data_IF_204285952261
#
_entry.id   IF_204285952261
#
_cell.length_a   1.000
_cell.length_b   1.000
_cell.length_c   1.000
_cell.angle_alpha   90.00
_cell.angle_beta   90.00
_cell.angle_gamma   90.00
#
_symmetry.space_group_name_H-M   'P 1'
#
loop_
_entity.id
_entity.type
_entity.pdbx_description
1 polymer ?
#
# COMPACT_ATOMS: atom_id res chain seq x y z
N UNK A 1 32.87 -39.49 -37.09
CA UNK A 1 31.34 -38.65 -37.27
C UNK A 1 29.94 -39.04 -36.10
N UNK A 2 29.63 -40.41 -36.16
CA UNK A 2 28.65 -40.74 -35.29
C UNK A 2 29.10 -40.23 -33.89
N UNK A 3 29.81 -40.98 -33.42
CA UNK A 3 30.40 -41.05 -32.04
C UNK A 3 30.24 -39.45 -31.78
N UNK A 4 30.82 -38.49 -31.94
CA UNK A 4 30.74 -36.99 -32.23
C UNK A 4 29.40 -36.59 -32.19
N UNK A 5 28.16 -36.75 -32.74
CA UNK A 5 26.96 -36.63 -32.58
C UNK A 5 26.60 -37.27 -31.41
N UNK A 6 26.87 -38.43 -30.81
CA UNK A 6 25.91 -38.94 -29.80
C UNK A 6 26.55 -38.69 -28.82
N UNK A 7 27.88 -37.88 -28.67
CA UNK A 7 28.43 -36.91 -27.52
C UNK A 7 27.96 -35.84 -27.54
N UNK A 8 27.69 -35.39 -28.32
CA UNK A 8 27.13 -33.75 -28.44
C UNK A 8 25.38 -33.66 -28.15
N UNK A 9 25.02 -34.83 -28.37
CA UNK A 9 23.53 -35.07 -28.15
C UNK A 9 23.22 -35.28 -26.61
N UNK A 10 24.29 -36.12 -26.07
CA UNK A 10 24.30 -36.54 -24.84
C UNK A 10 24.44 -35.09 -23.92
N UNK A 11 25.64 -34.29 -24.34
CA UNK A 11 25.83 -33.06 -23.86
C UNK A 11 24.78 -32.10 -23.82
N UNK A 12 24.13 -31.69 -24.76
CA UNK A 12 22.63 -30.98 -25.07
C UNK A 12 21.75 -31.69 -24.03
N UNK A 13 21.57 -32.94 -24.10
CA UNK A 13 20.87 -33.36 -23.17
C UNK A 13 20.88 -33.24 -21.53
N UNK A 14 22.34 -32.78 -21.52
CA UNK A 14 22.61 -32.75 -19.71
C UNK A 14 22.42 -31.61 -19.65
N UNK A 15 22.70 -30.25 -20.27
CA UNK A 15 22.86 -28.72 -20.40
C UNK A 15 20.86 -28.56 -20.30
N UNK A 16 20.05 -29.50 -20.71
CA UNK A 16 18.61 -28.97 -20.92
C UNK A 16 18.44 -29.44 -19.84
N UNK A 17 18.72 -30.60 -19.07
CA UNK A 17 18.55 -30.98 -17.98
C UNK A 17 18.21 -30.03 -16.76
N UNK A 18 19.93 -29.38 -16.81
CA UNK A 18 20.37 -28.63 -15.55
C UNK A 18 19.63 -26.90 -15.82
N UNK A 19 19.35 -26.72 -17.43
CA UNK A 19 18.58 -25.46 -17.56
C UNK A 19 16.82 -25.78 -16.80
N UNK A 20 16.44 -26.72 -17.38
CA UNK A 20 15.07 -27.22 -16.60
C UNK A 20 15.16 -26.68 -14.98
N UNK A 21 16.34 -27.51 -14.33
CA UNK A 21 16.60 -27.26 -13.02
C UNK A 21 16.67 -25.67 -12.11
N UNK A 22 17.74 -25.12 -12.78
CA UNK A 22 17.49 -23.73 -13.02
C UNK A 22 16.25 -22.94 -13.12
N UNK A 23 15.50 -23.26 -14.00
CA UNK A 23 14.42 -22.07 -14.42
C UNK A 23 13.28 -22.28 -13.38
N UNK A 24 13.29 -23.54 -12.79
CA UNK A 24 12.51 -24.00 -11.52
C UNK A 24 12.69 -23.65 -10.15
N UNK A 25 14.26 -23.28 -9.89
CA UNK A 25 15.45 -22.29 -9.17
C UNK A 25 14.81 -21.15 -8.93
N UNK A 26 15.01 -20.64 -10.41
CA UNK A 26 14.90 -19.04 -10.70
C UNK A 26 12.95 -18.58 -10.19
N UNK A 27 12.39 -19.53 -10.77
CA UNK A 27 11.00 -18.75 -10.78
C UNK A 27 10.46 -19.31 -8.86
N UNK A 28 10.91 -20.23 -8.10
CA UNK A 28 10.81 -20.65 -6.76
C UNK A 28 10.70 -19.17 -5.95
N UNK A 29 12.19 -18.21 -6.46
CA UNK A 29 12.70 -17.19 -5.76
C UNK A 29 12.51 -16.44 -5.82
N UNK A 30 11.82 -16.44 -7.48
CA UNK A 30 10.95 -14.96 -8.13
C UNK A 30 9.62 -14.97 -7.13
N UNK A 31 8.73 -15.84 -7.02
CA UNK A 31 7.69 -15.82 -6.49
C UNK A 31 8.33 -15.74 -4.93
N UNK A 32 8.97 -15.78 -3.60
CA UNK A 32 9.64 -15.61 -2.69
C UNK A 32 9.70 -14.06 -2.64
N UNK A 33 10.34 -13.14 -3.41
CA UNK A 33 10.47 -12.46 -3.35
C UNK A 33 9.46 -11.28 -4.21
N UNK A 34 8.40 -12.19 -4.71
CA UNK A 34 7.34 -11.47 -5.24
C UNK A 34 6.77 -10.00 -3.88
N UNK A 35 6.49 -10.01 -3.07
CA UNK A 35 5.94 -9.75 -2.05
C UNK A 35 7.17 -7.91 -2.00
N UNK A 36 8.28 -8.21 -1.85
CA UNK A 36 9.19 -6.95 -1.36
C UNK A 36 8.56 -5.92 -3.15
N UNK A 37 8.18 -6.93 -4.41
CA UNK A 37 8.59 -6.52 -5.80
C UNK A 37 7.03 -5.26 -5.73
N UNK A 38 5.95 -5.79 -5.09
CA UNK A 38 4.64 -5.35 -4.47
C UNK A 38 4.21 -4.33 -3.34
N UNK A 39 5.55 -4.42 -2.76
CA UNK A 39 5.83 -3.29 -1.79
C UNK A 39 6.67 -1.79 -2.53
N UNK A 40 7.35 -2.06 -3.43
CA UNK A 40 8.23 -1.61 -4.55
C UNK A 40 7.19 -0.62 -5.58
N UNK A 41 6.54 -1.31 -5.79
CA UNK A 41 5.43 -0.70 -6.74
C UNK A 41 4.69 -0.07 -5.97
N UNK A 42 4.04 -0.27 -4.97
CA UNK A 42 3.12 0.31 -3.99
C UNK A 42 3.77 2.03 -3.50
N UNK A 43 5.09 1.94 -3.55
CA UNK A 43 5.83 3.03 -2.74
C UNK A 43 6.11 3.64 -4.04
N UNK A 44 6.37 3.42 -4.82
CA UNK A 44 6.48 4.31 -6.27
C UNK A 44 5.83 4.54 -6.79
N UNK A 45 4.13 3.99 -6.73
CA UNK A 45 3.15 4.57 -7.03
C UNK A 45 2.78 5.74 -6.52
N UNK A 46 2.43 5.76 -5.09
CA UNK A 46 2.13 6.50 -4.43
C UNK A 46 3.57 7.79 -4.48
N UNK A 47 4.48 7.82 -4.41
CA UNK A 47 5.56 8.84 -4.50
C UNK A 47 4.94 9.62 -5.67
N UNK A 48 4.49 8.98 -6.98
CA UNK A 48 4.25 9.51 -8.54
C UNK A 48 3.27 10.46 -8.18
N UNK A 49 1.86 10.25 -7.26
CA UNK A 49 0.72 10.24 -7.16
C UNK A 49 0.86 11.55 -6.01
N UNK A 50 2.34 11.90 -5.64
CA UNK A 50 2.18 13.26 -4.66
C UNK A 50 2.55 14.32 -5.95
N UNK A 51 2.77 14.04 -7.24
CA UNK A 51 2.85 15.13 -7.94
C UNK A 51 1.78 15.57 -8.04
N UNK A 52 0.28 15.36 -8.13
CA UNK A 52 -0.89 15.66 -7.94
C UNK A 52 -1.17 16.14 -6.64
N UNK A 53 -0.14 16.67 -5.66
CA UNK A 53 -0.62 18.17 -4.53
C UNK A 53 0.45 19.12 -4.75
N UNK A 54 1.54 18.23 -5.35
CA UNK A 54 2.40 19.99 -5.98
C UNK A 54 3.35 19.35 -6.99
N UNK A 55 3.24 19.67 -8.37
CA UNK A 55 3.86 19.72 -8.97
C UNK A 55 5.44 19.44 -9.23
N UNK A 56 6.20 20.10 -8.02
CA UNK A 56 7.47 20.13 -8.45
C UNK A 56 8.14 18.20 -7.27
N UNK A 57 6.76 17.83 -7.02
CA UNK A 57 7.19 16.37 -6.35
C UNK A 57 7.15 15.30 -7.75
N UNK A 58 8.32 16.01 -8.61
CA UNK A 58 8.34 14.58 -9.36
C UNK A 58 9.43 13.89 -8.94
N UNK A 59 9.14 12.41 -9.67
CA UNK A 59 10.30 11.49 -9.36
C UNK A 59 10.41 10.61 -10.61
N UNK A 60 11.49 10.32 -10.87
CA UNK A 60 11.88 9.09 -12.03
C UNK A 60 11.48 8.36 -11.49
N UNK A 61 11.32 6.90 -12.13
CA UNK A 61 11.61 5.48 -12.09
C UNK A 61 13.16 5.13 -11.94
N UNK A 62 14.04 6.00 -12.22
CA UNK A 62 15.14 5.53 -12.17
C UNK A 62 15.80 6.01 -11.19
N UNK A 63 15.71 6.76 -10.49
CA UNK A 63 16.07 7.25 -8.74
C UNK A 63 15.74 6.56 -8.10
N UNK A 64 13.95 6.21 -8.28
CA UNK A 64 13.13 4.61 -7.41
C UNK A 64 14.39 3.85 -7.29
N UNK A 65 14.38 3.46 -8.12
CA UNK A 65 15.13 2.39 -8.68
C UNK A 65 16.51 1.79 -7.48
N UNK A 66 17.39 3.14 -7.66
CA UNK A 66 18.41 3.41 -6.89
C UNK A 66 17.99 3.19 -5.75
N UNK A 67 16.89 3.85 -4.69
CA UNK A 67 16.66 3.65 -3.54
C UNK A 67 16.66 2.04 -3.24
N UNK A 68 15.88 1.57 -4.46
CA UNK A 68 15.33 0.04 -4.26
C UNK A 68 16.83 -0.57 -4.19
N UNK A 69 17.65 -0.78 -5.07
CA UNK A 69 18.80 -1.49 -4.67
C UNK A 69 19.65 -1.42 -3.80
N UNK A 70 19.76 0.67 -2.96
CA UNK A 70 20.49 0.54 -1.47
C UNK A 70 19.54 -0.39 -0.82
N UNK A 71 18.16 -0.45 -0.81
CA UNK A 71 17.43 -1.04 0.14
C UNK A 71 17.69 -2.31 0.49
N UNK A 72 17.70 -3.03 -0.92
CA UNK A 72 17.87 -4.62 -1.34
C UNK A 72 19.76 -4.49 -0.19
N UNK A 73 20.72 -3.91 -0.79
CA UNK A 73 21.96 -3.96 -0.38
C UNK A 73 22.24 -3.91 1.44
N UNK A 74 21.39 -2.59 1.85
CA UNK A 74 21.75 -2.19 3.61
C UNK A 74 20.84 -2.72 4.21
N UNK A 75 19.42 -3.65 3.75
CA UNK A 75 18.83 -4.11 4.69
C UNK A 75 18.96 -5.47 5.73
N UNK A 76 19.06 -5.73 6.75
CA UNK A 76 19.56 -6.70 7.59
C UNK A 76 19.41 -8.29 6.98
N UNK A 77 20.77 -9.13 6.82
CA UNK A 77 20.77 -10.12 5.98
C UNK A 77 19.95 -11.05 7.37
N UNK A 78 19.54 -12.07 6.74
CA UNK A 78 19.02 -12.94 7.86
C UNK A 78 18.94 -14.57 6.63
N UNK A 79 19.73 -15.57 7.11
CA UNK A 79 19.77 -17.14 6.67
C UNK A 79 18.38 -17.97 6.67
N UNK A 80 16.76 -16.93 7.23
CA UNK A 80 15.64 -17.32 7.18
C UNK A 80 15.18 -16.45 5.74
N UNK A 81 14.64 -17.52 4.66
CA UNK A 81 14.02 -16.26 3.53
C UNK A 81 13.17 -15.37 4.13
N UNK A 82 12.14 -15.73 5.15
CA UNK A 82 10.27 -14.43 4.97
C UNK A 82 11.23 -13.65 6.23
N UNK A 83 12.29 -14.04 6.92
CA UNK A 83 12.59 -12.58 8.12
C UNK A 83 13.64 -12.00 6.98
N UNK A 84 14.43 -12.46 6.23
CA UNK A 84 15.20 -11.69 5.07
C UNK A 84 13.58 -10.67 4.59
N UNK A 85 12.92 -11.25 3.68
CA UNK A 85 12.06 -10.56 2.87
C UNK A 85 11.12 -9.37 4.04
N UNK A 86 10.86 -9.59 4.99
CA UNK A 86 10.58 -8.39 5.95
C UNK A 86 11.68 -7.61 6.35
N UNK A 87 12.56 -7.98 6.31
CA UNK A 87 13.64 -6.78 6.72
C UNK A 87 13.99 -5.73 5.44
N UNK A 88 13.86 -6.40 4.14
CA UNK A 88 13.68 -5.54 3.24
C UNK A 88 12.59 -4.61 3.31
N UNK A 89 11.04 -5.20 3.43
CA UNK A 89 10.02 -4.31 3.05
C UNK A 89 10.35 -3.12 4.19
N UNK A 90 10.32 -3.80 5.49
CA UNK A 90 10.63 -2.49 6.27
C UNK A 90 11.86 -1.52 6.23
N UNK A 91 12.82 -1.71 5.72
CA UNK A 91 14.04 -1.11 5.26
C UNK A 91 13.37 -0.14 4.15
N UNK A 92 13.21 -0.65 2.91
CA UNK A 92 12.87 -0.01 1.87
C UNK A 92 11.55 0.90 1.54
N UNK A 93 10.97 0.97 2.75
CA UNK A 93 9.74 1.68 3.48
C UNK A 93 10.14 2.57 4.18
N UNK A 94 11.18 2.36 5.36
CA UNK A 94 11.78 3.60 5.75
C UNK A 94 12.36 4.40 5.22
N UNK A 95 13.38 3.69 3.87
CA UNK A 95 14.12 4.62 3.38
C UNK A 95 13.78 5.34 2.13
N UNK A 96 12.75 4.76 1.61
CA UNK A 96 11.70 5.73 0.75
C UNK A 96 10.95 7.04 1.36
N UNK A 97 10.41 6.44 2.51
CA UNK A 97 9.87 7.24 2.96
C UNK A 97 10.86 8.79 3.67
N UNK A 98 11.82 8.27 4.15
CA UNK A 98 13.17 9.22 4.58
C UNK A 98 13.62 10.16 3.43
N UNK A 99 13.90 9.62 2.58
CA UNK A 99 14.09 10.13 0.62
C UNK A 99 13.53 11.14 0.47
N UNK A 100 12.03 10.58 0.64
CA UNK A 100 10.99 11.62 -0.11
C UNK A 100 10.58 12.66 0.77
N UNK A 101 10.57 12.30 2.05
CA UNK A 101 10.14 13.30 2.75
C UNK A 101 11.14 14.90 2.87
N UNK A 102 12.14 14.28 2.63
CA UNK A 102 13.39 15.50 2.86
C UNK A 102 12.87 16.61 1.45
N UNK A 103 12.60 15.93 0.64
CA UNK A 103 12.16 16.67 -0.85
C UNK A 103 10.78 17.70 -0.94
N UNK A 104 10.09 17.32 0.52
CA UNK A 104 8.72 17.58 0.77
C UNK A 104 8.80 19.02 1.32
N UNK A 105 7.69 20.10 1.15
CA UNK A 105 7.49 21.07 2.09
C UNK A 105 6.68 20.81 3.40
N UNK A 106 7.23 21.06 4.57
CA UNK A 106 6.65 20.72 5.72
C UNK A 106 5.10 20.77 5.64
N UNK A 107 4.26 21.45 5.32
CA UNK A 107 2.73 21.37 4.88
C UNK A 107 2.60 19.39 4.29
N UNK A 108 3.07 19.28 3.13
CA UNK A 108 2.81 18.37 2.74
C UNK A 108 3.20 16.87 3.10
N UNK A 109 4.37 16.90 4.16
CA UNK A 109 4.66 15.14 4.79
C UNK A 109 3.73 14.62 5.72
N UNK A 110 2.48 15.04 6.34
CA UNK A 110 1.61 14.58 7.14
C UNK A 110 1.28 13.73 6.16
N UNK A 111 0.48 14.52 4.83
CA UNK A 111 0.04 14.21 3.80
C UNK A 111 0.27 12.78 3.42
N UNK A 112 1.44 13.10 2.69
CA UNK A 112 1.95 11.73 2.71
C UNK A 112 2.25 10.45 3.85
N UNK A 113 2.26 11.09 4.72
CA UNK A 113 2.60 9.88 6.26
C UNK A 113 1.95 9.36 6.01
N UNK A 114 0.23 10.20 6.38
CA UNK A 114 -1.04 9.48 5.97
C UNK A 114 -1.35 8.66 4.71
N UNK A 115 -1.31 8.60 3.55
CA UNK A 115 -1.41 8.47 2.70
C UNK A 115 -0.49 6.93 2.34
N UNK A 116 1.02 7.07 2.80
CA UNK A 116 1.38 6.05 2.72
C UNK A 116 0.82 4.83 4.15
N UNK A 117 0.69 5.08 5.09
CA UNK A 117 0.10 4.28 5.95
C UNK A 117 -1.34 3.84 5.50
N UNK A 118 -2.17 4.55 4.98
CA UNK A 118 -3.20 4.04 4.54
C UNK A 118 -3.34 3.18 3.20
N UNK A 119 -2.17 3.53 2.47
CA UNK A 119 -2.05 2.58 1.03
C UNK A 119 -1.63 1.44 1.43
N UNK A 120 -0.50 1.28 2.25
CA UNK A 120 -0.10 0.03 3.00
C UNK A 120 -1.39 -0.65 3.95
N UNK A 121 -1.94 -0.16 4.57
CA UNK A 121 -2.85 -0.98 5.62
C UNK A 121 -3.82 -1.42 4.22
N UNK A 122 -4.23 -0.65 3.14
CA UNK A 122 -5.44 -1.39 2.08
C UNK A 122 -4.46 -2.73 1.43
N UNK A 123 -3.30 -1.87 1.51
CA UNK A 123 -2.84 -3.78 0.26
C UNK A 123 -2.78 -4.94 1.33
N UNK A 124 -2.44 -4.54 2.78
CA UNK A 124 -2.64 -5.72 3.46
C UNK A 124 -3.70 -6.03 4.29
N UNK A 125 -4.94 -5.43 3.35
CA UNK A 125 -6.22 -5.64 3.74
C UNK A 125 -6.73 -5.34 5.42
N UNK A 126 -6.50 -5.02 5.69
CA UNK A 126 -6.23 -4.29 7.17
C UNK A 126 -7.59 -2.81 7.11
N UNK A 127 -7.20 -2.37 5.72
CA UNK A 127 -8.33 -0.97 5.67
C UNK A 127 -9.11 -1.33 4.79
N UNK A 128 -10.09 -1.51 4.45
CA UNK A 128 -11.40 -1.31 3.43
C UNK A 128 -11.57 -0.46 2.66
N UNK A 129 -11.60 -0.83 1.46
CA UNK A 129 -12.03 0.63 0.33
C UNK A 129 -13.08 1.10 0.95
N UNK A 130 -14.36 0.94 1.17
CA UNK A 130 -15.45 1.45 1.37
C UNK A 130 -15.03 1.95 2.84
N UNK A 131 -13.90 1.89 3.38
CA UNK A 131 -13.63 2.81 5.07
C UNK A 131 -12.67 3.54 4.59
N UNK A 132 -11.76 3.08 3.74
CA UNK A 132 -11.23 4.35 2.91
C UNK A 132 -11.86 5.54 2.58
N UNK A 133 -12.97 5.40 1.76
CA UNK A 133 -13.94 6.37 1.17
C UNK A 133 -14.73 6.83 2.04
N UNK A 134 -15.29 6.63 2.96
CA UNK A 134 -15.96 7.27 3.77
C UNK A 134 -15.12 7.96 4.73
N UNK A 135 -14.25 7.65 4.64
CA UNK A 135 -13.31 8.85 5.51
C UNK A 135 -12.19 10.10 4.83
N UNK A 136 -12.08 9.60 3.39
CA UNK A 136 -11.83 11.04 2.76
C UNK A 136 -13.11 11.54 2.32
N UNK A 137 -13.94 10.71 1.88
CA UNK A 137 -15.34 12.09 1.40
C UNK A 137 -16.02 12.48 2.70
N UNK A 138 -16.21 12.02 3.49
CA UNK A 138 -17.71 11.81 4.99
C UNK A 138 -18.81 12.15 3.72
N UNK A 139 -19.43 12.45 4.89
CA UNK A 139 -20.73 12.94 4.04
C UNK A 139 -20.79 13.96 3.09
N UNK A 140 -20.32 14.46 2.55
CA UNK A 140 -20.15 15.18 1.51
C UNK A 140 -21.07 15.63 0.37
N UNK A 141 -21.26 14.12 -0.05
CA UNK A 141 -21.73 13.40 -1.21
C UNK A 141 -23.86 13.48 -0.99
N UNK A 142 -23.83 13.12 0.30
CA UNK A 142 -25.49 12.91 0.72
C UNK A 142 -26.00 14.66 0.84
N UNK A 143 -27.62 14.38 0.51
CA UNK A 143 -28.43 15.35 0.77
C UNK A 143 -28.94 15.54 1.88
N UNK A 144 -29.05 16.61 3.07
CA UNK A 144 -29.91 16.63 4.09
C UNK A 144 -31.41 16.43 4.03
N UNK A 145 -32.13 16.58 2.74
CA UNK A 145 -33.65 16.31 2.82
C UNK A 145 -33.64 14.84 2.31
N UNK A 146 -32.36 13.70 2.07
CA UNK A 146 -32.67 12.68 2.23
C UNK A 146 -32.43 11.52 3.23
N UNK A 147 -31.86 12.35 4.42
CA UNK A 147 -31.36 11.65 5.20
C UNK A 147 -32.63 11.34 6.35
N UNK A 148 -32.39 10.86 7.52
CA UNK A 148 -32.74 11.02 9.00
C UNK A 148 -33.22 12.40 9.24
N UNK A 149 -34.24 13.33 9.78
CA UNK A 149 -33.82 14.76 10.34
C UNK A 149 -33.16 14.47 11.73
N UNK A 150 -32.43 15.46 11.68
CA UNK A 150 -31.35 16.13 12.43
C UNK A 150 -32.17 15.97 13.96
N UNK A 151 -31.71 15.43 14.90
CA UNK A 151 -32.17 15.21 16.41
C UNK A 151 -32.09 16.87 16.84
N UNK A 152 -30.93 17.19 17.05
CA UNK A 152 -31.68 18.46 17.58
C UNK A 152 -30.45 19.22 17.03
N UNK A 153 -30.90 21.05 17.24
CA UNK A 153 -30.87 22.16 16.80
C UNK A 153 -29.20 22.29 16.20
N UNK A 154 -28.58 21.65 17.52
CA UNK A 154 -27.09 22.51 18.03
C UNK A 154 -26.14 21.34 16.71
N UNK A 155 -26.53 20.56 16.49
CA UNK A 155 -25.93 19.73 15.70
C UNK A 155 -25.77 20.65 14.17
N UNK A 156 -24.87 20.57 13.40
CA UNK A 156 -24.64 21.23 12.31
C UNK A 156 -24.82 20.32 11.09
N UNK A 157 -25.39 20.50 10.16
CA UNK A 157 -26.04 20.14 8.91
C UNK A 157 -24.37 18.68 8.51
N UNK A 158 -23.18 19.51 8.48
CA UNK A 158 -21.66 18.86 7.83
C UNK A 158 -21.78 17.52 8.96
N UNK A 159 -21.71 17.91 9.81
CA UNK A 159 -21.82 16.77 11.38
C UNK A 159 -22.83 15.91 10.72
N UNK A 160 -24.10 15.92 10.89
CA UNK A 160 -25.14 14.79 10.92
C UNK A 160 -24.84 14.33 9.38
N UNK A 161 -24.73 14.69 8.33
CA UNK A 161 -24.49 13.84 7.39
C UNK A 161 -23.22 13.11 7.65
N UNK A 162 -22.18 13.78 7.98
CA UNK A 162 -21.32 12.88 8.52
C UNK A 162 -21.48 11.38 9.29
N UNK A 163 -21.95 12.09 10.20
CA UNK A 163 -22.41 10.64 11.13
C UNK A 163 -23.15 9.61 10.44
N UNK A 164 -24.24 10.20 9.12
CA UNK A 164 -25.22 9.16 8.73
C UNK A 164 -24.07 8.42 7.27
N UNK A 165 -23.23 9.16 6.81
CA UNK A 165 -22.82 8.64 6.12
C UNK A 165 -21.36 7.22 6.85
N UNK A 166 -20.93 7.51 7.94
CA UNK A 166 -20.04 6.64 9.20
C UNK A 166 -21.21 5.54 9.88
N UNK A 167 -22.47 5.88 10.01
CA UNK A 167 -23.50 4.81 9.94
C UNK A 167 -23.35 3.11 9.05
N UNK A 168 -22.96 4.07 7.88
CA UNK A 168 -23.28 3.14 6.73
C UNK A 168 -22.19 1.52 6.76
N UNK A 169 -21.02 1.92 7.59
CA UNK A 169 -20.47 0.62 8.39
C UNK A 169 -20.88 -0.05 9.73
N UNK A 170 -20.91 -1.17 9.58
CA UNK A 170 -21.26 -2.35 10.57
C UNK A 170 -20.77 -1.56 11.92
N UNK A 171 -19.36 -0.95 12.21
CA UNK A 171 -19.01 -0.37 13.06
C UNK A 171 -19.98 0.53 14.13
N UNK A 172 -20.43 1.26 13.26
CA UNK A 172 -21.15 2.41 13.29
C UNK A 172 -22.63 2.70 13.72
N UNK A 173 -22.95 1.41 12.86
CA UNK A 173 -24.34 1.30 12.39
C UNK A 173 -25.50 1.77 13.59
N UNK A 174 -25.56 1.77 14.82
CA UNK A 174 -26.16 2.36 15.65
C UNK A 174 -25.91 4.07 16.30
N UNK A 175 -25.08 4.41 15.72
CA UNK A 175 -24.40 5.88 15.82
C UNK A 175 -25.71 7.07 15.59
N UNK A 176 -26.47 6.66 14.67
CA UNK A 176 -27.28 7.66 14.89
C UNK A 176 -28.64 7.62 16.10
N UNK A 177 -29.13 6.38 16.05
CA UNK A 177 -29.80 6.23 17.30
C UNK A 177 -28.89 6.62 18.68
N UNK A 178 -27.83 6.53 19.19
CA UNK A 178 -27.46 6.70 20.25
C UNK A 178 -27.12 8.15 20.49
N UNK A 179 -26.87 8.96 19.41
CA UNK A 179 -26.66 10.59 19.14
C UNK A 179 -28.30 10.77 19.89
N UNK A 180 -29.13 10.08 19.05
CA UNK A 180 -30.85 10.88 18.92
C UNK A 180 -31.06 10.39 20.87
N UNK A 181 -30.43 9.15 21.44
CA UNK A 181 -30.72 8.65 22.86
C UNK A 181 -29.93 9.30 24.21
N UNK A 182 -28.89 9.60 23.58
CA UNK A 182 -28.31 9.87 25.14
C UNK A 182 -28.44 11.06 25.84
N UNK A 183 -29.56 11.75 25.36
CA UNK A 183 -29.83 12.79 26.32
C UNK A 183 -30.51 12.63 27.29
N UNK A 184 -30.41 11.63 28.35
CA UNK A 184 -30.65 11.47 29.75
C UNK A 184 -30.28 12.81 30.64
N UNK A 185 -31.38 13.94 30.31
CA UNK A 185 -31.80 15.13 31.27
C UNK A 185 -30.36 15.53 32.01
N UNK A 186 -30.07 16.56 31.28
CA UNK A 186 -29.11 17.89 32.31
C UNK A 186 -30.77 18.67 32.59
#
# INVERSE_FOLDING_TARGET
MLNVTKMTSNEVREKLNVAVDTEVKINAAREEYRPVASRGSLLYFLIVEMSMVNVMYQTSLRQFLGLFDISMARSQKSPQMQKRIANIIDYLTFEVYRYTARGFYEVDKFTFTVLLTLKIAMHMKEVKPEEFQIFIKGGAALDLNAVAPKPKKWIQDITWLNLIELSKLNQFNQLPDQVTSSDRVC
#
